data_IF_521798376502
#
_entry.id   IF_521798376502
#
_cell.length_a   1.000
_cell.length_b   1.000
_cell.length_c   1.000
_cell.angle_alpha   90.00
_cell.angle_beta   90.00
_cell.angle_gamma   90.00
#
_symmetry.space_group_name_H-M   'P 1'
#
loop_
_entity.id
_entity.type
_entity.pdbx_description
1 polymer ?
#
# COMPACT_ATOMS: atom_id res chain seq x y z
N UNK A 1 -52.25 5.90 17.27
CA UNK A 1 -51.36 6.80 16.85
C UNK A 1 -49.80 6.12 15.38
N UNK A 2 -50.33 6.94 14.81
CA UNK A 2 -49.19 6.62 13.59
C UNK A 2 -48.10 8.02 13.58
N UNK A 3 -46.98 7.53 13.95
CA UNK A 3 -45.63 8.04 14.11
C UNK A 3 -44.93 7.94 12.38
N UNK A 4 -45.28 9.34 11.56
CA UNK A 4 -45.24 9.74 10.43
C UNK A 4 -43.33 9.94 10.58
N UNK A 5 -42.62 8.92 9.89
CA UNK A 5 -41.24 9.00 9.53
C UNK A 5 -41.38 10.13 8.65
N UNK A 6 -40.87 11.17 9.08
CA UNK A 6 -40.09 12.21 7.99
C UNK A 6 -38.55 11.82 7.43
N UNK A 7 -39.06 11.77 6.08
CA UNK A 7 -37.33 11.59 5.09
C UNK A 7 -36.96 12.56 4.85
N UNK A 8 -36.06 12.53 6.10
CA UNK A 8 -35.19 13.54 5.16
C UNK A 8 -33.79 13.06 4.13
N UNK A 9 -34.73 13.78 2.64
CA UNK A 9 -33.77 13.05 1.93
C UNK A 9 -32.16 14.00 1.63
N UNK A 10 -31.14 13.60 1.65
CA UNK A 10 -30.06 14.64 1.80
C UNK A 10 -30.06 15.27 -0.03
N UNK A 11 -30.23 16.50 -0.15
CA UNK A 11 -30.12 16.82 -1.34
C UNK A 11 -28.65 16.98 -1.70
N UNK A 12 -28.78 16.15 -2.46
CA UNK A 12 -27.42 16.25 -3.51
C UNK A 12 -27.26 17.42 -4.04
N UNK A 13 -26.02 17.87 -4.49
CA UNK A 13 -26.17 19.65 -4.98
C UNK A 13 -26.36 19.70 -6.71
N UNK A 14 -27.46 20.05 -7.19
CA UNK A 14 -27.52 20.16 -8.33
C UNK A 14 -26.44 21.17 -9.57
N UNK A 15 -26.66 20.52 -10.96
CA UNK A 15 -25.71 20.67 -11.73
C UNK A 15 -25.30 22.04 -12.26
N UNK A 16 -25.84 23.03 -11.63
CA UNK A 16 -25.75 24.34 -12.08
C UNK A 16 -25.06 25.64 -10.99
N UNK A 17 -24.92 25.40 -9.44
CA UNK A 17 -24.00 26.12 -8.58
C UNK A 17 -22.43 26.29 -8.39
N UNK A 18 -22.27 26.49 -9.55
CA UNK A 18 -21.00 27.11 -9.67
C UNK A 18 -20.00 28.02 -8.15
N UNK A 19 -21.20 28.32 -7.24
CA UNK A 19 -20.63 28.96 -5.89
C UNK A 19 -20.35 28.14 -4.88
N UNK A 20 -21.39 26.75 -5.30
CA UNK A 20 -21.26 25.50 -4.11
C UNK A 20 -20.59 24.68 -4.89
N UNK A 21 -20.01 24.46 -5.81
CA UNK A 21 -18.83 24.14 -6.15
C UNK A 21 -17.86 24.60 -6.11
N UNK A 22 -17.67 26.25 -5.84
CA UNK A 22 -16.35 26.67 -5.71
C UNK A 22 -16.02 26.74 -4.50
N UNK A 23 -17.25 26.74 -3.02
CA UNK A 23 -17.01 26.09 -1.77
C UNK A 23 -16.79 24.62 -1.47
N UNK A 24 -17.03 23.89 -1.81
CA UNK A 24 -17.11 22.74 -2.02
C UNK A 24 -15.66 22.14 -2.31
N UNK A 25 -14.83 22.99 -3.40
CA UNK A 25 -13.38 23.06 -4.01
C UNK A 25 -12.36 23.87 -2.61
N UNK A 26 -13.35 24.83 -1.74
CA UNK A 26 -12.79 25.27 -0.65
C UNK A 26 -12.63 24.85 0.47
N UNK A 27 -13.80 24.26 0.73
CA UNK A 27 -14.09 23.23 2.01
C UNK A 27 -13.58 22.08 2.25
N UNK A 28 -12.91 21.42 0.95
CA UNK A 28 -12.63 19.75 1.11
C UNK A 28 -11.26 20.21 1.54
N UNK A 29 -11.59 19.47 3.11
CA UNK A 29 -10.11 19.45 3.83
C UNK A 29 -9.22 18.49 2.80
N UNK A 30 -7.99 19.10 2.69
CA UNK A 30 -7.11 18.54 2.23
C UNK A 30 -6.76 17.58 3.23
N UNK A 31 -6.98 16.61 3.27
CA UNK A 31 -6.32 15.32 4.07
C UNK A 31 -4.98 15.15 3.01
N UNK A 32 -3.76 14.86 3.32
CA UNK A 32 -2.69 14.53 2.80
C UNK A 32 -3.03 13.40 2.18
N UNK A 33 -2.58 13.32 1.00
CA UNK A 33 -2.20 11.37 0.44
C UNK A 33 -1.51 11.01 0.95
N UNK A 34 -0.16 11.56 1.49
CA UNK A 34 0.84 10.80 2.62
C UNK A 34 0.69 11.72 4.07
N UNK A 35 1.09 10.31 4.93
CA UNK A 35 2.20 11.40 6.02
C UNK A 35 2.72 12.68 6.29
N UNK A 36 2.35 13.65 6.14
CA UNK A 36 3.10 15.09 6.26
C UNK A 36 4.38 14.79 6.68
N UNK A 37 5.29 13.97 6.80
CA UNK A 37 6.79 14.01 6.55
C UNK A 37 7.36 15.67 6.63
N UNK A 38 7.31 16.47 6.95
CA UNK A 38 8.03 17.65 6.91
C UNK A 38 7.62 18.60 5.32
N UNK A 39 7.48 20.20 6.18
CA UNK A 39 7.43 21.27 5.25
C UNK A 39 6.18 20.95 3.90
N UNK A 40 5.21 21.75 4.36
CA UNK A 40 4.39 22.36 3.43
C UNK A 40 3.24 23.60 4.61
N UNK A 41 3.13 24.86 5.05
CA UNK A 41 1.92 25.80 5.03
C UNK A 41 1.56 26.52 4.15
N UNK A 42 0.59 26.91 4.02
CA UNK A 42 -0.05 28.19 4.00
C UNK A 42 -1.64 27.82 4.37
N UNK A 43 -2.62 28.73 4.84
CA UNK A 43 -3.57 29.03 5.90
C UNK A 43 -4.97 29.15 4.97
N UNK A 44 -6.25 29.08 5.26
CA UNK A 44 -7.03 29.92 4.69
C UNK A 44 -7.18 30.96 5.98
N UNK A 45 -6.70 31.95 5.81
CA UNK A 45 -6.86 33.31 6.52
C UNK A 45 -6.64 32.81 8.01
N UNK A 46 -5.43 34.14 8.62
CA UNK A 46 -5.22 35.11 9.81
C UNK A 46 -4.07 34.09 10.50
N UNK A 47 -3.02 34.66 10.47
CA UNK A 47 -1.72 34.92 11.63
C UNK A 47 -1.30 33.44 11.48
N UNK A 48 -0.12 33.42 11.46
CA UNK A 48 1.13 32.18 11.18
C UNK A 48 1.49 32.37 12.51
N UNK A 49 1.12 31.07 13.13
CA UNK A 49 1.61 30.68 14.62
C UNK A 49 3.11 30.28 14.95
N UNK A 50 3.91 31.02 15.20
CA UNK A 50 5.25 30.22 15.24
C UNK A 50 5.60 28.73 16.20
N UNK A 51 4.78 28.22 16.82
CA UNK A 51 4.62 27.26 17.10
C UNK A 51 4.24 26.19 16.50
N UNK A 52 3.60 25.96 15.43
CA UNK A 52 2.71 24.75 14.49
C UNK A 52 3.73 24.31 13.59
N UNK A 53 4.93 23.93 14.14
CA UNK A 53 6.01 23.48 13.22
C UNK A 53 5.07 21.86 12.95
N UNK A 54 5.34 21.29 11.78
CA UNK A 54 4.76 20.07 11.46
C UNK A 54 5.36 18.81 12.31
N UNK A 55 4.30 18.22 13.04
CA UNK A 55 4.38 17.15 14.15
C UNK A 55 5.98 16.35 13.49
N UNK A 56 6.99 16.55 14.23
CA UNK A 56 8.14 15.63 13.47
C UNK A 56 8.38 14.43 14.42
N UNK A 57 7.76 13.43 13.50
CA UNK A 57 7.49 11.98 14.05
C UNK A 57 9.07 11.34 14.56
N UNK A 58 10.47 11.67 14.03
CA UNK A 58 11.44 11.23 14.42
C UNK A 58 11.97 12.14 15.42
N UNK A 59 11.31 12.98 15.93
CA UNK A 59 12.51 14.10 16.63
C UNK A 59 13.21 14.72 16.37
N UNK A 60 13.81 15.24 15.38
CA UNK A 60 14.88 15.28 15.17
C UNK A 60 15.22 17.44 14.53
N UNK A 61 15.52 17.40 15.24
CA UNK A 61 16.25 19.19 14.65
C UNK A 61 17.59 18.96 14.79
N UNK A 62 18.16 19.18 13.59
CA UNK A 62 17.66 20.10 12.13
C UNK A 62 16.90 18.90 11.55
N UNK A 63 16.03 19.65 10.80
CA UNK A 63 14.79 19.10 9.31
C UNK A 63 15.56 17.97 8.76
N UNK A 64 15.17 17.13 8.03
CA UNK A 64 15.06 15.70 7.49
C UNK A 64 15.64 16.13 6.08
N UNK A 65 17.06 15.59 5.90
CA UNK A 65 17.78 15.76 5.06
C UNK A 65 17.87 14.70 4.59
N UNK A 66 17.33 14.01 3.59
CA UNK A 66 17.77 12.69 2.88
C UNK A 66 17.06 12.59 1.46
N UNK A 67 17.12 11.53 0.48
CA UNK A 67 15.90 11.25 -0.29
C UNK A 67 14.60 10.16 0.52
N UNK A 68 13.93 9.79 -0.44
CA UNK A 68 12.66 8.86 0.26
C UNK A 68 12.70 7.44 -0.43
N UNK A 69 13.14 6.34 0.44
CA UNK A 69 12.74 5.35 -0.09
C UNK A 69 11.39 4.47 0.12
N UNK A 70 9.98 4.27 -0.86
CA UNK A 70 8.82 4.24 -0.65
C UNK A 70 9.22 2.43 -1.02
N UNK A 71 8.79 1.21 0.21
CA UNK A 71 8.82 0.59 0.05
C UNK A 71 7.04 -0.41 0.18
N UNK A 72 7.08 -0.85 -1.20
CA UNK A 72 5.62 -1.24 -1.04
C UNK A 72 5.50 -2.69 -1.98
N UNK A 73 4.44 -3.45 -1.63
CA UNK A 73 4.11 -4.72 -2.34
C UNK A 73 4.32 -4.98 -3.81
N UNK A 74 3.13 -4.02 -4.66
CA UNK A 74 3.01 -4.07 -5.87
C UNK A 74 2.81 -3.16 -7.04
N UNK A 75 3.27 -2.19 -7.31
CA UNK A 75 3.49 -1.29 -7.93
C UNK A 75 3.12 -0.88 -10.13
N UNK A 76 4.06 -1.50 -10.27
CA UNK A 76 3.90 -1.86 -11.77
C UNK A 76 3.39 -3.01 -12.22
N UNK A 77 2.37 -2.79 -13.50
CA UNK A 77 1.59 -4.81 -13.72
C UNK A 77 2.73 -4.75 -14.81
N UNK A 78 3.11 -5.75 -15.62
CA UNK A 78 3.99 -6.39 -16.13
C UNK A 78 3.87 -7.61 -17.04
N UNK A 79 3.77 -7.32 -18.40
CA UNK A 79 3.13 -8.48 -19.22
C UNK A 79 4.24 -8.62 -20.09
N UNK A 80 4.16 -9.82 -20.77
CA UNK A 80 4.93 -10.52 -21.36
C UNK A 80 4.45 -10.72 -22.89
N UNK A 81 4.91 -10.46 -23.57
CA UNK A 81 4.03 -10.36 -25.06
C UNK A 81 5.18 -10.24 -25.91
N UNK A 82 5.33 -11.58 -27.16
CA UNK A 82 6.03 -12.09 -28.07
C UNK A 82 7.81 -11.72 -27.67
N UNK A 83 7.85 -12.31 -25.84
CA UNK A 83 9.32 -12.46 -25.97
C UNK A 83 9.80 -10.87 -25.07
N UNK A 84 9.03 -10.41 -25.00
CA UNK A 84 9.15 -8.96 -25.02
C UNK A 84 8.64 -8.46 -23.45
N UNK A 85 9.54 -7.92 -22.17
CA UNK A 85 8.28 -7.55 -20.91
C UNK A 85 8.12 -6.16 -21.00
N UNK A 86 6.44 -5.73 -21.20
CA UNK A 86 6.17 -4.50 -21.29
C UNK A 86 5.06 -3.82 -19.95
N UNK A 87 4.98 -2.91 -19.65
CA UNK A 87 4.84 -2.64 -18.04
C UNK A 87 3.93 -1.33 -18.16
N UNK A 88 3.17 -1.01 -17.22
CA UNK A 88 2.28 -0.30 -16.38
C UNK A 88 2.09 0.00 -15.27
N UNK A 89 1.80 1.76 -15.16
CA UNK A 89 1.47 2.17 -13.55
C UNK A 89 0.09 2.61 -13.32
N UNK A 90 -0.56 2.79 -14.19
CA UNK A 90 -2.49 3.14 -14.05
C UNK A 90 -3.21 2.37 -14.14
N UNK A 91 -3.11 0.89 -14.04
CA UNK A 91 -4.28 -0.15 -14.01
C UNK A 91 -4.44 -0.67 -12.99
N UNK A 92 -4.18 -0.33 -11.47
CA UNK A 92 -4.60 -1.53 -10.63
C UNK A 92 -5.57 -0.90 -9.84
N UNK A 93 -6.77 -1.57 -9.70
CA UNK A 93 -7.99 -1.63 -8.85
C UNK A 93 -7.24 -1.39 -7.28
N UNK A 94 -8.32 -1.16 -6.60
CA UNK A 94 -8.05 -1.18 -5.07
C UNK A 94 -6.57 -0.09 -4.39
N UNK A 95 -6.57 0.30 -5.14
CA UNK A 95 -5.21 0.87 -4.62
C UNK A 95 -4.70 2.60 -4.79
N UNK A 96 -6.13 3.04 -5.17
CA UNK A 96 -5.34 4.81 -5.76
C UNK A 96 -5.21 5.64 -4.90
N UNK A 97 -5.37 5.46 -4.24
CA UNK A 97 -4.78 6.72 -2.59
C UNK A 97 -3.64 6.42 -2.74
N UNK A 98 -3.65 5.05 -2.27
CA UNK A 98 -1.39 4.73 -2.45
C UNK A 98 -0.45 5.14 -3.42
N UNK A 99 -1.09 5.03 -4.73
CA UNK A 99 -0.55 5.22 -5.73
C UNK A 99 -0.37 6.67 -5.77
N UNK A 100 -1.28 7.32 -5.91
CA UNK A 100 -1.63 8.81 -5.82
C UNK A 100 -0.27 9.34 -4.75
N UNK A 101 -0.02 8.57 -3.57
CA UNK A 101 0.68 9.42 -2.81
C UNK A 101 2.28 8.89 -3.55
N UNK A 102 2.03 7.90 -3.80
CA UNK A 102 3.79 7.55 -4.54
C UNK A 102 3.93 8.52 -5.37
N UNK A 103 3.03 9.04 -6.50
CA UNK A 103 3.29 9.36 -7.62
C UNK A 103 3.24 10.85 -7.06
N UNK A 104 2.69 11.41 -6.44
CA UNK A 104 2.89 13.11 -5.55
C UNK A 104 4.65 12.94 -5.17
N UNK A 105 4.69 12.01 -4.37
CA UNK A 105 6.49 12.14 -3.83
C UNK A 105 7.61 11.96 -5.01
N UNK A 106 6.56 11.39 -6.17
CA UNK A 106 7.81 11.35 -7.67
C UNK A 106 7.29 12.36 -8.44
N UNK A 107 7.23 13.63 -7.85
CA UNK A 107 6.67 14.80 -8.94
C UNK A 107 8.02 15.70 -9.00
N UNK A 108 8.44 16.08 -10.03
CA UNK A 108 9.76 16.48 -10.25
C UNK A 108 9.59 18.20 -8.68
N UNK A 109 8.60 18.72 -8.54
CA UNK A 109 8.65 19.67 -7.88
C UNK A 109 8.80 19.42 -6.35
N UNK A 110 8.93 17.97 -6.01
CA UNK A 110 9.49 17.53 -4.33
C UNK A 110 10.32 18.04 -4.26
N UNK A 111 10.77 18.66 -2.87
CA UNK A 111 12.05 18.72 -2.76
C UNK A 111 13.08 17.56 -2.49
N UNK A 112 12.08 16.34 -2.22
CA UNK A 112 13.33 15.38 -2.03
C UNK A 112 12.91 14.05 -2.75
N UNK A 113 14.26 13.81 -3.62
CA UNK A 113 13.96 12.55 -4.59
C UNK A 113 13.58 11.20 -3.87
N UNK A 114 12.54 10.82 -4.92
CA UNK A 114 11.70 9.68 -4.17
C UNK A 114 12.45 8.30 -5.25
N UNK A 115 12.50 7.61 -4.85
CA UNK A 115 12.57 6.28 -5.37
C UNK A 115 11.53 4.82 -5.20
N UNK A 116 10.50 4.07 -5.68
CA UNK A 116 10.09 3.22 -5.55
C UNK A 116 10.73 1.66 -5.36
N UNK A 117 10.43 0.94 -4.21
CA UNK A 117 11.07 -0.76 -4.27
C UNK A 117 9.48 -1.23 -4.53
N UNK A 118 9.32 -2.00 -5.25
CA UNK A 118 8.47 -3.09 -5.40
C UNK A 118 8.47 -4.24 -6.28
N UNK A 119 7.86 -5.01 -5.72
CA UNK A 119 7.70 -6.64 -6.49
C UNK A 119 6.57 -6.65 -7.68
N UNK A 120 7.39 -6.92 -8.90
CA UNK A 120 6.89 -6.95 -10.47
C UNK A 120 5.39 -7.32 -10.62
N UNK A 121 4.96 -8.07 -9.24
CA UNK A 121 3.52 -8.56 -9.39
C UNK A 121 4.20 -9.91 -10.15
N UNK A 122 2.85 -10.58 -10.72
CA UNK A 122 2.58 -12.22 -11.60
C UNK A 122 2.69 -11.72 -13.32
N UNK A 123 3.47 -11.78 -13.65
CA UNK A 123 3.99 -11.79 -14.64
C UNK A 123 2.92 -12.59 -16.08
N UNK A 124 1.81 -12.33 -16.59
CA UNK A 124 1.11 -12.70 -17.51
C UNK A 124 1.44 -12.60 -18.75
N UNK A 125 1.03 -13.98 -19.35
CA UNK A 125 1.66 -13.86 -21.06
C UNK A 125 0.15 -13.41 -21.83
N UNK A 126 0.62 -12.71 -22.81
CA UNK A 126 -0.90 -12.30 -23.74
C UNK A 126 -1.82 -13.10 -24.40
N UNK A 127 -1.17 -14.59 -24.39
CA UNK A 127 -1.94 -15.43 -25.26
C UNK A 127 -3.60 -15.59 -24.07
N UNK A 128 -3.43 -15.38 -22.98
CA UNK A 128 -4.52 -15.45 -22.32
C UNK A 128 -5.74 -13.91 -22.30
N UNK A 129 -6.07 -13.79 -23.76
CA UNK A 129 -6.63 -12.51 -24.17
C UNK A 129 -7.92 -12.97 -24.56
N UNK A 130 -8.23 -14.20 -24.83
CA UNK A 130 -9.01 -14.83 -25.76
C UNK A 130 -10.10 -15.10 -24.82
N UNK A 131 -9.72 -15.39 -23.47
CA UNK A 131 -11.29 -15.41 -22.00
C UNK A 131 -11.34 -14.34 -21.18
N UNK A 132 -11.27 -13.07 -21.64
CA UNK A 132 -11.16 -11.52 -20.57
C UNK A 132 -11.63 -10.46 -21.87
N UNK A 133 -12.10 -10.82 -22.40
CA UNK A 133 -12.47 -9.88 -23.61
C UNK A 133 -14.07 -9.48 -23.56
N UNK A 134 -14.97 -9.52 -22.63
CA UNK A 134 -16.07 -9.59 -21.99
C UNK A 134 -15.98 -8.91 -20.79
N UNK A 135 -15.25 -8.26 -20.70
CA UNK A 135 -15.64 -6.75 -19.14
C UNK A 135 -16.29 -6.07 -19.99
N UNK A 136 -17.73 -6.07 -20.02
CA UNK A 136 -19.17 -5.47 -19.99
C UNK A 136 -18.26 -4.11 -19.32
N UNK A 137 -18.38 -3.21 -19.46
CA UNK A 137 -18.82 -1.60 -18.92
C UNK A 137 -19.86 -1.38 -17.71
N UNK A 138 -19.37 -2.49 -16.44
CA UNK A 138 -20.07 -2.50 -15.76
C UNK A 138 -19.48 -1.71 -14.33
N UNK A 139 -19.72 -0.97 -13.66
CA UNK A 139 -19.60 -0.42 -12.40
C UNK A 139 -19.50 -1.09 -11.29
N UNK A 140 -20.25 -2.19 -11.38
CA UNK A 140 -20.36 -3.16 -10.41
C UNK A 140 -18.92 -4.24 -9.61
N UNK A 141 -18.94 -3.69 -8.26
CA UNK A 141 -17.84 -4.10 -7.25
C UNK A 141 -18.56 -5.67 -7.83
N UNK A 142 -17.50 -6.75 -7.90
CA UNK A 142 -17.69 -8.06 -7.43
C UNK A 142 -17.76 -8.39 -6.09
N UNK A 143 -17.91 -8.53 -4.80
CA UNK A 143 -17.71 -8.30 -3.71
C UNK A 143 -16.86 -9.58 -3.36
N UNK A 144 -17.31 -11.01 -4.10
CA UNK A 144 -16.35 -12.02 -4.38
C UNK A 144 -14.98 -12.24 -4.78
N UNK A 145 -14.43 -11.11 -5.14
CA UNK A 145 -13.14 -11.55 -5.72
C UNK A 145 -11.76 -12.07 -4.68
N UNK A 146 -12.12 -11.78 -3.64
CA UNK A 146 -11.23 -12.45 -2.22
C UNK A 146 -11.27 -14.01 -1.99
N UNK A 147 -13.05 -14.56 -2.85
CA UNK A 147 -14.06 -15.62 -2.72
C UNK A 147 -14.19 -16.41 -4.04
N UNK A 148 -13.49 -16.13 -5.64
CA UNK A 148 -13.22 -16.78 -6.42
C UNK A 148 -11.95 -17.76 -6.16
N UNK A 149 -12.70 -19.13 -5.58
CA UNK A 149 -12.24 -20.44 -6.18
C UNK A 149 -11.39 -20.25 -7.58
N UNK A 150 -10.48 -19.84 -7.68
CA UNK A 150 -9.69 -19.97 -8.93
C UNK A 150 -9.95 -21.15 -9.10
N UNK A 151 -10.42 -21.93 -10.18
CA UNK A 151 -9.66 -22.98 -11.09
C UNK A 151 -8.55 -22.62 -11.43
N UNK A 152 -7.86 -23.46 -10.89
CA UNK A 152 -6.40 -23.80 -10.70
C UNK A 152 -5.46 -24.58 -12.06
N UNK A 153 -5.97 -24.09 -12.70
CA UNK A 153 -5.31 -24.34 -14.58
C UNK A 153 -4.25 -23.19 -15.06
N UNK A 154 -4.20 -22.20 -14.17
CA UNK A 154 -2.80 -21.53 -14.46
C UNK A 154 -1.50 -21.26 -13.51
N UNK A 155 -1.52 -22.50 -12.69
CA UNK A 155 -0.64 -22.94 -11.25
C UNK A 155 0.97 -23.26 -12.04
N UNK A 156 0.29 -23.88 -13.26
CA UNK A 156 1.75 -24.18 -13.85
C UNK A 156 2.89 -24.00 -15.23
N UNK A 157 2.33 -22.55 -15.38
CA UNK A 157 3.05 -21.97 -16.42
C UNK A 157 4.46 -21.11 -16.24
N UNK A 158 5.44 -22.05 -16.57
CA UNK A 158 6.85 -21.50 -16.29
C UNK A 158 7.12 -20.46 -16.93
N UNK A 159 8.06 -19.42 -16.46
CA UNK A 159 7.87 -17.93 -17.48
C UNK A 159 9.27 -18.17 -17.20
N UNK A 160 10.47 -17.77 -18.24
CA UNK A 160 12.03 -18.13 -18.39
C UNK A 160 11.90 -16.41 -19.14
N UNK A 161 12.75 -15.75 -18.08
CA UNK A 161 13.10 -14.16 -18.33
C UNK A 161 14.87 -14.21 -18.36
N UNK A 162 15.16 -13.75 -19.62
CA UNK A 162 16.26 -13.61 -19.90
C UNK A 162 17.49 -12.15 -19.13
N UNK A 163 18.34 -12.76 -18.75
CA UNK A 163 18.92 -11.58 -18.58
C UNK A 163 18.79 -10.23 -18.46
N UNK A 164 18.76 -10.19 -20.27
CA UNK A 164 19.09 -8.75 -20.92
C UNK A 164 17.97 -8.28 -21.22
N UNK A 165 16.82 -9.23 -20.86
CA UNK A 165 15.19 -8.23 -20.92
C UNK A 165 14.94 -8.15 -19.19
N UNK A 166 15.52 -8.64 -18.61
CA UNK A 166 15.60 -8.07 -17.31
C UNK A 166 15.77 -6.92 -17.33
N UNK A 167 17.54 -6.93 -17.66
CA UNK A 167 18.12 -5.59 -17.56
C UNK A 167 17.29 -4.40 -17.88
N UNK A 168 17.00 -4.83 -19.22
CA UNK A 168 16.13 -3.63 -19.61
C UNK A 168 14.69 -3.05 -18.99
N UNK A 169 14.25 -3.94 -18.34
CA UNK A 169 13.12 -3.68 -17.75
C UNK A 169 13.40 -2.91 -16.52
N UNK A 170 14.73 -3.15 -15.61
CA UNK A 170 15.11 -2.68 -14.44
C UNK A 170 15.44 -1.32 -14.99
N UNK A 171 15.85 -0.52 -16.45
CA UNK A 171 16.58 0.37 -16.81
C UNK A 171 15.15 1.17 -17.00
N UNK A 172 13.94 0.56 -17.96
CA UNK A 172 12.84 1.37 -17.94
C UNK A 172 12.14 1.79 -17.07
N UNK A 173 12.10 0.79 -15.78
CA UNK A 173 11.31 0.90 -14.56
C UNK A 173 11.86 2.35 -13.95
N UNK A 174 13.66 2.20 -13.72
CA UNK A 174 14.00 3.25 -12.72
C UNK A 174 13.81 4.59 -13.61
N UNK A 175 13.87 4.60 -15.05
CA UNK A 175 13.62 5.64 -15.56
C UNK A 175 12.21 6.49 -15.78
N UNK A 176 11.29 5.86 -14.88
CA UNK A 176 9.90 5.88 -14.69
C UNK A 176 10.08 7.32 -14.28
N UNK A 177 8.93 7.78 -14.12
CA UNK A 177 8.69 8.97 -13.06
C UNK A 177 8.68 8.38 -11.58
N UNK A 178 8.49 7.77 -11.52
CA UNK A 178 8.39 6.98 -9.90
C UNK A 178 9.33 6.51 -9.58
N UNK A 179 10.61 5.98 -10.45
CA UNK A 179 12.22 5.76 -10.11
C UNK A 179 12.08 4.07 -9.65
N UNK A 180 11.10 3.46 -10.07
CA UNK A 180 10.44 1.77 -9.89
C UNK A 180 12.26 1.30 -9.69
N UNK A 181 12.15 0.83 -8.17
CA UNK A 181 13.52 -0.21 -8.81
C UNK A 181 13.11 -1.80 -8.53
N UNK A 182 12.56 -3.06 -9.38
CA UNK A 182 11.45 -4.02 -9.14
C UNK A 182 12.43 -4.75 -8.11
N UNK A 183 11.87 -5.62 -7.47
CA UNK A 183 12.12 -6.99 -6.87
C UNK A 183 11.50 -7.95 -7.43
N UNK A 184 12.58 -8.85 -8.24
CA UNK A 184 12.38 -9.71 -8.60
C UNK A 184 12.03 -11.18 -7.70
N UNK A 185 10.73 -11.92 -7.15
CA UNK A 185 10.85 -13.06 -6.67
C UNK A 185 10.92 -14.33 -7.14
N UNK A 186 11.92 -15.34 -7.24
CA UNK A 186 11.96 -16.47 -7.47
C UNK A 186 12.69 -17.06 -6.58
N UNK A 187 12.74 -18.56 -6.30
CA UNK A 187 13.72 -19.38 -5.54
C UNK A 187 15.01 -19.58 -6.10
N UNK A 188 16.07 -19.74 -5.09
CA UNK A 188 17.64 -19.88 -6.04
C UNK A 188 17.79 -20.61 -6.97
N UNK A 189 16.84 -21.90 -6.52
CA UNK A 189 17.09 -22.77 -8.00
C UNK A 189 16.35 -22.24 -9.27
N UNK A 190 15.62 -21.53 -8.95
CA UNK A 190 14.57 -20.87 -10.03
C UNK A 190 15.91 -19.47 -10.99
N UNK A 191 17.13 -19.15 -10.28
CA UNK A 191 17.81 -18.22 -10.94
C UNK A 191 19.23 -19.11 -11.51
N UNK A 192 19.19 -18.95 -12.96
CA UNK A 192 20.19 -18.96 -13.96
C UNK A 192 20.90 -18.21 -14.12
N UNK A 193 22.31 -18.99 -14.79
CA UNK A 193 23.31 -17.78 -15.32
C UNK A 193 22.93 -16.95 -16.47
N UNK A 194 21.83 -17.28 -17.31
CA UNK A 194 21.15 -16.74 -18.28
C UNK A 194 19.81 -15.96 -18.34
N UNK A 195 19.23 -16.15 -17.21
CA UNK A 195 17.75 -15.72 -16.24
C UNK A 195 17.34 -15.91 -14.96
N UNK A 196 16.07 -15.88 -15.43
CA UNK A 196 15.22 -16.22 -14.12
C UNK A 196 13.79 -17.23 -14.78
N UNK A 197 13.66 -17.99 -14.24
CA UNK A 197 12.62 -19.63 -14.19
C UNK A 197 11.36 -18.92 -13.33
N UNK A 198 10.23 -18.47 -13.45
CA UNK A 198 9.31 -17.67 -12.65
C UNK A 198 8.39 -19.02 -12.96
N UNK A 199 8.22 -19.59 -11.41
CA UNK A 199 7.06 -20.60 -11.15
C UNK A 199 6.14 -20.07 -9.59
N UNK A 200 5.06 -20.91 -10.36
CA UNK A 200 3.62 -20.48 -9.20
C UNK A 200 3.89 -19.27 -7.98
N UNK A 201 4.00 -17.97 -9.42
CA UNK A 201 4.22 -16.72 -8.79
C UNK A 201 2.79 -16.37 -7.53
N UNK A 202 1.91 -16.67 -7.64
CA UNK A 202 1.09 -16.42 -6.90
C UNK A 202 1.10 -16.78 -4.91
N UNK A 203 1.98 -17.87 -5.03
CA UNK A 203 3.04 -18.25 -3.70
C UNK A 203 3.13 -17.38 -2.78
N UNK A 204 3.78 -15.92 -3.42
CA UNK A 204 4.43 -15.03 -2.80
C UNK A 204 3.46 -14.26 -1.99
N UNK A 205 2.39 -14.26 -2.55
CA UNK A 205 1.04 -13.51 -1.72
C UNK A 205 0.22 -14.44 -0.30
N UNK A 206 0.64 -15.79 -1.26
CA UNK A 206 -0.72 -16.36 0.02
C UNK A 206 -0.18 -15.81 1.04
N UNK A 207 0.55 -16.11 1.98
CA UNK A 207 0.49 -15.72 3.81
C UNK A 207 0.37 -14.60 4.06
N UNK A 208 0.28 -13.67 3.12
CA UNK A 208 -0.37 -12.43 3.32
C UNK A 208 -1.94 -11.86 3.19
N UNK A 209 -2.55 -13.13 2.20
CA UNK A 209 -3.69 -12.82 1.95
C UNK A 209 -4.66 -14.18 2.75
N UNK A 210 -3.73 -15.29 2.83
CA UNK A 210 -4.78 -16.16 3.71
C UNK A 210 -4.60 -16.07 4.86
N UNK A 211 -3.46 -15.46 5.76
CA UNK A 211 -3.23 -15.48 6.80
C UNK A 211 -3.49 -14.75 7.74
N UNK A 212 -2.58 -13.30 7.15
CA UNK A 212 -2.61 -12.28 7.67
C UNK A 212 -4.07 -10.80 7.34
N UNK A 213 -4.41 -11.22 6.14
CA UNK A 213 -5.83 -10.48 5.61
C UNK A 213 -7.03 -10.96 6.31
N UNK A 214 -7.18 -11.95 6.26
CA UNK A 214 -8.87 -12.50 7.08
C UNK A 214 -8.55 -12.31 8.65
N UNK A 215 -7.46 -12.05 9.37
CA UNK A 215 -7.53 -11.97 10.41
C UNK A 215 -7.66 -10.65 11.26
N UNK A 216 -6.34 -10.17 10.30
CA UNK A 216 -6.29 -8.22 10.49
C UNK A 216 -8.16 -7.81 10.47
N UNK A 217 -8.90 -8.86 9.36
CA UNK A 217 -10.45 -8.39 9.31
C UNK A 217 -11.79 -8.73 10.32
N UNK A 218 -10.86 -9.43 11.55
CA UNK A 218 -11.81 -10.34 12.29
C UNK A 218 -12.37 -11.76 11.69
N UNK A 219 -12.15 -12.23 10.54
CA UNK A 219 -12.50 -12.93 9.80
C UNK A 219 -11.39 -14.17 10.26
N UNK A 220 -12.15 -15.42 11.26
CA UNK A 220 -11.49 -16.25 11.56
C UNK A 220 -11.72 -17.84 10.08
N UNK A 221 -10.58 -18.41 9.68
CA UNK A 221 -10.58 -19.37 9.00
C UNK A 221 -10.49 -20.55 9.40
N UNK A 222 -10.92 -21.87 8.63
CA UNK A 222 -10.76 -23.18 9.35
C UNK A 222 -9.27 -23.56 9.66
N UNK A 223 -9.04 -24.17 10.87
CA UNK A 223 -7.21 -24.75 11.45
C UNK A 223 -7.43 -25.41 10.32
N UNK A 224 -6.05 -25.05 9.15
CA UNK A 224 -5.15 -26.02 8.60
C UNK A 224 -4.07 -26.66 9.17
N UNK A 225 -3.88 -27.70 8.60
CA UNK A 225 -2.82 -28.69 9.01
C UNK A 225 -1.71 -28.50 9.50
N UNK A 226 -1.60 -27.24 10.03
CA UNK A 226 0.26 -26.79 9.86
C UNK A 226 1.44 -26.62 8.93
N UNK A 227 1.24 -27.82 7.78
CA UNK A 227 1.79 -27.91 7.33
C UNK A 227 2.39 -26.77 5.95
N UNK A 228 0.93 -26.78 5.73
CA UNK A 228 1.16 -25.31 4.25
C UNK A 228 1.18 -24.06 4.94
N UNK A 229 1.00 -23.86 6.42
CA UNK A 229 1.39 -22.22 6.83
C UNK A 229 3.07 -22.23 6.76
N UNK A 230 3.46 -23.28 7.19
CA UNK A 230 5.10 -23.26 7.25
C UNK A 230 5.75 -22.78 5.95
N UNK A 231 5.24 -23.44 4.88
CA UNK A 231 5.22 -23.23 3.70
C UNK A 231 4.81 -21.61 2.96
N UNK A 232 4.00 -21.46 3.26
CA UNK A 232 3.54 -19.84 3.46
C UNK A 232 4.30 -18.86 3.62
N UNK A 233 4.73 -18.86 5.47
CA UNK A 233 5.73 -18.35 5.76
C UNK A 233 7.19 -18.18 5.37
N UNK A 234 7.67 -19.21 5.12
CA UNK A 234 9.25 -19.53 4.41
C UNK A 234 9.13 -18.67 3.55
N UNK A 235 7.78 -18.60 2.70
CA UNK A 235 7.53 -17.53 1.15
C UNK A 235 7.93 -16.14 1.53
N UNK A 236 6.46 -16.05 2.29
CA UNK A 236 6.85 -14.17 3.04
C UNK A 236 8.27 -13.95 3.68
N UNK A 237 8.99 -14.77 4.13
CA UNK A 237 10.13 -14.02 4.80
C UNK A 237 11.08 -13.95 3.68
N UNK A 238 11.17 -14.91 2.54
CA UNK A 238 11.80 -14.76 1.36
C UNK A 238 11.49 -13.27 0.79
N UNK A 239 9.89 -13.08 0.62
CA UNK A 239 9.48 -11.33 0.14
C UNK A 239 10.29 -10.86 0.83
N UNK A 240 10.07 -10.52 1.98
CA UNK A 240 10.73 -9.12 2.75
C UNK A 240 11.98 -9.24 2.96
N UNK A 241 12.97 -10.44 2.65
CA UNK A 241 13.98 -9.91 2.64
C UNK A 241 14.91 -9.75 1.52
N UNK A 242 14.42 -10.28 0.42
CA UNK A 242 14.26 -9.42 -0.66
C UNK A 242 13.93 -7.96 -0.92
N UNK A 243 12.89 -7.56 -0.15
CA UNK A 243 12.82 -6.10 -0.38
C UNK A 243 14.06 -5.24 0.57
N UNK A 244 14.56 -6.16 1.83
CA UNK A 244 15.19 -5.72 2.55
C UNK A 244 16.44 -5.38 2.02
N UNK A 245 16.84 -6.48 1.15
CA UNK A 245 18.44 -6.45 0.66
C UNK A 245 18.09 -5.26 -0.71
N UNK A 246 16.83 -4.63 -1.40
CA UNK A 246 16.97 -3.89 -2.33
C UNK A 246 17.18 -2.79 -1.50
N UNK A 247 15.98 -2.63 -0.65
CA UNK A 247 16.31 -1.22 0.14
C UNK A 247 17.55 -0.70 0.60
N UNK A 248 18.62 -1.66 1.37
CA UNK A 248 19.99 -1.95 2.01
C UNK A 248 20.67 -1.70 0.80
N UNK A 249 20.84 -2.02 -0.79
CA UNK A 249 21.69 -1.58 -1.23
C UNK A 249 21.42 -0.17 -2.24
N UNK A 250 20.27 0.24 -1.81
CA UNK A 250 19.91 1.55 -2.48
C UNK A 250 20.42 2.54 -1.51
N UNK A 251 20.58 2.17 -0.62
CA UNK A 251 20.02 3.32 0.50
C UNK A 251 21.06 4.27 1.10
N UNK A 252 21.32 5.74 1.21
CA UNK A 252 22.73 6.28 1.33
C UNK A 252 22.01 6.96 3.01
N UNK A 253 23.14 7.33 3.96
CA UNK A 253 23.21 8.11 4.67
C UNK A 253 22.38 9.12 5.42
N UNK A 254 20.58 9.24 5.77
CA UNK A 254 20.20 10.17 5.85
C UNK A 254 18.75 9.88 5.42
N UNK A 255 18.44 9.21 4.48
CA UNK A 255 17.33 8.79 3.10
C UNK A 255 16.39 7.76 4.72
N UNK A 256 15.23 7.90 3.87
CA UNK A 256 13.99 7.60 4.77
C UNK A 256 13.43 6.81 4.12
N UNK A 257 13.29 5.95 4.97
CA UNK A 257 12.75 4.81 4.52
C UNK A 257 11.05 4.16 4.78
N UNK A 258 10.03 5.10 3.83
CA UNK A 258 8.72 4.03 4.15
C UNK A 258 8.19 3.03 3.48
N UNK A 259 8.42 2.08 4.61
CA UNK A 259 7.41 1.04 4.10
C UNK A 259 6.25 0.59 4.39
N UNK A 260 5.49 -0.23 3.14
CA UNK A 260 3.93 0.02 3.54
C UNK A 260 3.26 -1.13 3.04
N UNK A 261 2.17 -1.17 4.30
CA UNK A 261 1.23 -2.48 3.97
C UNK A 261 1.73 -4.36 4.79
N UNK A 262 0.95 -4.51 5.24
CA UNK A 262 0.76 -6.09 5.94
C UNK A 262 2.04 -7.18 4.82
N UNK A 263 2.27 -7.13 4.00
CA UNK A 263 2.92 -7.95 2.85
C UNK A 263 4.50 -7.58 3.41
N UNK A 264 5.07 -6.44 4.20
CA UNK A 264 6.19 -6.25 4.40
C UNK A 264 6.49 -5.75 5.36
N UNK A 265 5.90 -6.49 6.61
CA UNK A 265 5.67 -6.72 8.22
C UNK A 265 6.54 -6.70 8.34
N UNK A 266 7.78 -7.74 8.47
CA UNK A 266 9.52 -7.60 8.48
C UNK A 266 10.34 -6.71 8.34
N UNK A 267 10.19 -6.07 7.15
CA UNK A 267 11.45 -5.42 6.40
C UNK A 267 11.94 -4.67 7.26
N UNK A 268 10.82 -3.61 8.28
CA UNK A 268 11.59 -2.46 9.20
C UNK A 268 12.86 -3.65 10.20
N UNK A 269 12.60 -4.34 10.56
CA UNK A 269 13.63 -4.91 11.63
C UNK A 269 14.61 -5.88 10.53
N UNK A 270 14.25 -6.52 9.62
CA UNK A 270 15.67 -6.57 8.62
C UNK A 270 16.62 -5.63 8.27
N UNK A 271 15.88 -4.46 7.65
CA UNK A 271 16.86 -3.69 7.82
C UNK A 271 16.85 -2.45 8.73
N UNK A 272 17.08 -2.51 10.33
CA UNK A 272 17.52 -2.08 11.11
C UNK A 272 18.43 -2.99 11.85
N UNK A 273 18.67 -4.35 11.18
CA UNK A 273 19.71 -5.32 11.92
C UNK A 273 20.72 -4.67 10.88
N UNK A 274 20.25 -4.30 10.07
CA UNK A 274 21.85 -3.69 8.72
C UNK A 274 21.84 -2.55 8.87
N UNK A 275 21.45 -1.36 9.10
CA UNK A 275 21.09 0.18 9.42
C UNK A 275 21.39 0.42 10.65
N UNK A 276 21.18 0.11 11.74
CA UNK A 276 20.99 0.84 13.13
C UNK A 276 20.56 1.91 13.18
N UNK A 277 20.79 3.12 12.21
CA UNK A 277 20.79 4.60 12.26
C UNK A 277 19.52 4.69 11.07
N UNK A 278 19.32 3.88 10.18
CA UNK A 278 18.56 4.02 9.41
C UNK A 278 17.26 4.91 9.73
N UNK A 279 16.30 5.82 8.92
CA UNK A 279 15.10 6.26 9.52
C UNK A 279 13.63 5.47 8.70
N UNK A 280 13.30 5.05 9.59
CA UNK A 280 12.22 4.11 8.97
C UNK A 280 11.00 4.34 9.93
N UNK A 281 9.79 4.79 8.95
CA UNK A 281 8.52 4.83 9.15
C UNK A 281 7.64 3.16 8.20
N UNK A 282 6.74 2.45 9.25
CA UNK A 282 5.95 1.45 9.08
C UNK A 282 4.60 2.60 8.60
N UNK A 283 3.47 2.09 7.82
CA UNK A 283 2.46 2.30 6.98
C UNK A 283 1.38 1.24 6.99
N UNK A 284 0.71 1.00 7.69
CA UNK A 284 -0.23 -0.08 7.75
C UNK A 284 -1.70 0.37 7.14
N UNK A 285 -2.29 0.04 6.01
CA UNK A 285 -3.13 0.96 5.59
C UNK A 285 -4.82 -0.19 5.72
N UNK A 286 -4.66 -1.33 6.11
CA UNK A 286 -5.28 -2.71 6.80
C UNK A 286 -5.40 -2.03 8.04
N UNK A 287 -6.50 -2.54 8.68
CA UNK A 287 -7.15 -2.35 10.25
C UNK A 287 -6.04 -3.57 10.89
N UNK A 288 -5.67 -3.42 12.05
CA UNK A 288 -5.10 -4.10 13.17
C UNK A 288 -6.07 -4.65 14.36
N UNK A 289 -5.96 -5.68 14.04
CA UNK A 289 -7.06 -6.73 15.22
C UNK A 289 -6.82 -6.85 16.65
N UNK A 290 -7.72 -6.79 17.35
CA UNK A 290 -7.21 -7.08 18.51
C UNK A 290 -6.29 -7.99 19.07
N UNK A 291 -5.45 -8.54 20.92
CA UNK A 291 -4.87 -8.77 20.97
C UNK A 291 -4.95 -10.21 21.11
N UNK A 292 -6.06 -10.49 21.20
CA UNK A 292 -7.27 -11.54 20.98
C UNK A 292 -7.06 -12.58 20.03
N UNK A 293 -6.96 -12.08 18.66
CA UNK A 293 -7.19 -12.43 17.44
C UNK A 293 -5.81 -12.62 16.92
N UNK A 294 -4.85 -11.53 17.09
CA UNK A 294 -3.12 -11.48 16.64
C UNK A 294 -2.67 -13.13 17.72
N UNK A 295 -3.25 -13.33 18.99
CA UNK A 295 -2.68 -14.51 19.16
C UNK A 295 -2.95 -15.80 18.69
N UNK A 296 -3.75 -15.65 17.86
CA UNK A 296 -4.35 -16.83 16.67
C UNK A 296 -2.89 -17.35 15.31
N UNK A 297 -2.15 -16.40 15.57
CA UNK A 297 -0.86 -16.22 14.69
C UNK A 297 0.39 -17.26 15.37
N UNK A 298 0.72 -18.16 14.67
CA UNK A 298 1.98 -19.35 14.82
C UNK A 298 2.78 -18.14 15.35
N UNK A 299 3.52 -17.15 13.50
CA UNK A 299 4.30 -16.36 13.83
C UNK A 299 4.11 -14.88 13.83
N UNK A 300 3.24 -14.57 15.39
CA UNK A 300 3.12 -13.33 16.04
C UNK A 300 4.15 -12.80 16.32
N UNK A 301 4.99 -13.15 17.11
CA UNK A 301 5.91 -12.58 17.84
C UNK A 301 7.07 -11.85 16.51
N UNK A 302 7.60 -12.96 15.69
CA UNK A 302 8.05 -12.59 14.62
C UNK A 302 7.24 -10.97 13.77
N UNK A 303 5.89 -11.25 13.51
CA UNK A 303 5.76 -10.11 12.52
C UNK A 303 5.60 -9.04 13.89
N UNK A 304 5.26 -8.90 15.05
CA UNK A 304 5.20 -7.55 15.76
C UNK A 304 6.86 -7.01 15.98
N UNK A 305 7.82 -7.82 16.04
CA UNK A 305 8.84 -7.54 16.07
C UNK A 305 9.98 -7.11 14.84
N UNK A 306 9.08 -7.78 13.96
CA UNK A 306 8.98 -6.93 12.46
C UNK A 306 8.92 -5.60 12.20
N UNK A 307 7.99 -5.30 13.04
CA UNK A 307 7.02 -3.76 12.69
C UNK A 307 7.96 -2.63 13.59
N UNK A 308 8.31 -3.63 15.04
CA UNK A 308 8.89 -2.59 15.67
C UNK A 308 10.53 -2.56 15.67
N UNK A 309 10.91 -2.92 14.42
CA UNK A 309 11.93 -2.27 13.31
C UNK A 309 11.95 -0.94 13.15
N UNK A 310 11.17 0.01 12.95
CA UNK A 310 9.96 1.10 12.49
C UNK A 310 10.59 1.97 13.96
N UNK A 311 11.19 3.34 13.25
CA UNK A 311 11.18 4.43 14.70
C UNK A 311 9.74 4.88 14.76
N UNK A 312 8.54 5.18 13.41
CA UNK A 312 7.28 5.57 13.58
C UNK A 312 6.60 4.23 13.01
N UNK A 313 5.32 3.94 13.52
CA UNK A 313 4.01 2.99 13.04
C UNK A 313 2.90 3.96 12.93
N UNK A 314 2.63 4.08 11.63
CA UNK A 314 0.76 4.79 11.40
C UNK A 314 -0.03 3.90 10.91
N UNK A 315 -1.06 4.08 11.43
CA UNK A 315 -2.12 3.60 11.19
C UNK A 315 -3.34 4.47 10.59
N UNK A 316 -4.36 3.55 10.17
CA UNK A 316 -5.31 4.62 9.86
C UNK A 316 -6.34 5.34 10.69
N UNK A 317 -6.78 4.74 12.20
CA UNK A 317 -7.16 4.74 13.08
C UNK A 317 -6.94 4.68 14.12
N UNK A 318 -7.12 5.89 15.34
CA UNK A 318 -6.36 5.27 16.82
C UNK A 318 -6.27 4.11 17.36
N UNK A 319 -8.15 3.20 17.37
CA UNK A 319 -8.22 2.22 17.90
C UNK A 319 -7.14 0.67 17.56
N UNK A 320 -6.65 1.43 16.36
CA UNK A 320 -5.58 0.27 15.80
C UNK A 320 -4.16 0.28 16.65
N UNK A 321 -4.08 2.02 16.36
CA UNK A 321 -2.36 1.74 16.88
C UNK A 321 -2.75 1.37 18.86
N UNK A 322 -4.04 1.72 19.31
CA UNK A 322 -4.21 0.85 20.12
C UNK A 322 -4.50 -0.67 20.47
N UNK A 323 -4.62 -0.76 19.85
CA UNK A 323 -4.91 -2.80 19.12
C UNK A 323 -3.40 -3.08 19.30
N UNK A 324 -2.51 -2.13 18.32
CA UNK A 324 -1.28 -2.70 18.29
C UNK A 324 -0.44 -3.12 19.40
N UNK A 325 -0.39 -1.58 20.07
CA UNK A 325 0.18 -1.22 21.30
C UNK A 325 -0.14 -2.48 22.51
N UNK A 326 -1.33 -3.11 22.92
CA UNK A 326 -1.99 -3.60 23.49
C UNK A 326 -1.45 -5.26 22.96
N UNK A 327 -1.39 -5.68 21.79
CA UNK A 327 -0.59 -6.60 21.33
C UNK A 327 0.79 -6.49 21.41
N UNK A 328 1.34 -5.65 21.43
CA UNK A 328 2.95 -5.70 21.87
C UNK A 328 3.33 -5.90 23.26
N UNK A 329 2.20 -5.08 24.30
CA UNK A 329 2.52 -5.16 25.39
C UNK A 329 1.97 -6.60 26.08
N UNK A 330 1.46 -7.22 25.23
CA UNK A 330 0.70 -8.98 25.91
C UNK A 330 1.80 -9.96 25.36
N UNK A 331 2.16 -9.76 24.24
CA UNK A 331 2.71 -11.14 23.75
C UNK A 331 4.32 -10.34 23.95
N UNK A 332 4.96 -9.52 23.19
CA UNK A 332 6.46 -8.86 23.67
C UNK A 332 7.24 -8.56 24.90
N UNK A 333 5.76 -8.28 25.77
CA UNK A 333 6.32 -7.55 27.24
C UNK A 333 6.72 -6.43 26.72
N UNK A 334 6.45 -5.40 26.09
CA UNK A 334 6.98 -3.92 25.66
C UNK A 334 6.32 -2.59 26.96
N UNK A 335 6.82 -1.63 27.07
CA UNK A 335 6.92 -1.00 28.16
C UNK A 335 5.51 0.01 26.89
N UNK A 336 4.62 -0.11 27.51
CA UNK A 336 3.57 1.43 26.99
C UNK A 336 3.43 2.56 27.10
N UNK A 337 3.85 3.58 26.48
CA UNK A 337 3.65 5.05 26.71
C UNK A 337 2.37 5.59 25.89
N UNK A 338 2.11 6.75 26.28
CA UNK A 338 1.22 7.43 25.40
C UNK A 338 1.62 7.41 24.14
N UNK A 339 1.05 7.09 22.80
CA UNK A 339 1.38 6.82 21.35
C UNK A 339 2.85 6.79 21.51
N UNK A 340 3.46 5.85 22.30
CA UNK A 340 4.68 4.91 22.17
C UNK A 340 5.38 4.06 22.79
N UNK A 341 5.98 2.91 21.75
CA UNK A 341 6.20 1.59 22.75
C UNK A 341 7.58 1.66 22.99
N UNK A 342 7.78 1.29 24.10
CA UNK A 342 9.66 1.12 24.32
C UNK A 342 9.77 -0.70 24.03
N UNK A 343 10.62 -0.89 23.40
CA UNK A 343 11.30 -2.51 23.03
C UNK A 343 12.55 -2.48 22.74
N UNK A 344 13.49 -3.01 23.28
CA UNK A 344 15.44 -3.49 22.54
C UNK A 344 15.76 -2.33 23.42
N UNK A 345 15.48 -1.19 24.12
CA UNK A 345 15.87 -0.23 24.20
C UNK A 345 15.66 1.05 23.73
N UNK A 346 14.76 1.06 22.54
CA UNK A 346 14.36 2.03 21.41
C UNK A 346 12.97 2.29 22.12
N UNK A 347 12.78 3.80 21.44
CA UNK A 347 11.49 4.68 21.69
C UNK A 347 10.46 4.20 19.83
N UNK A 348 9.67 3.44 19.99
CA UNK A 348 8.82 3.66 18.35
C UNK A 348 7.65 4.30 18.82
N UNK A 349 7.48 5.54 17.77
CA UNK A 349 6.58 6.50 17.93
C UNK A 349 4.84 5.70 17.28
N UNK A 350 3.72 5.60 17.73
CA UNK A 350 2.49 5.42 17.01
C UNK A 350 2.04 6.58 17.07
N UNK A 351 0.67 6.36 15.17
CA UNK A 351 0.66 7.72 14.44
C UNK A 351 -0.51 6.99 14.38
N UNK A 352 -1.43 7.91 14.03
CA UNK A 352 -2.86 7.68 13.42
C UNK A 352 -2.83 8.69 12.44
N UNK A 353 -2.74 8.61 11.26
CA UNK A 353 -3.01 9.33 9.74
C UNK A 353 -4.01 8.71 8.79
N UNK A 354 -5.01 8.85 8.43
CA UNK A 354 -6.17 8.76 7.66
C UNK A 354 -5.33 8.87 6.78
N UNK A 355 -5.24 7.74 5.41
CA UNK A 355 -5.33 8.26 4.16
C UNK A 355 -5.99 8.86 3.38
N UNK A 356 -5.59 9.88 2.39
CA UNK A 356 -6.02 11.18 1.88
C UNK A 356 -6.62 10.27 0.34
N UNK A 357 -7.07 11.31 -0.96
CA UNK A 357 -7.39 11.18 -1.79
C UNK A 357 -7.03 12.47 -2.68
N UNK A 358 -6.37 11.86 -4.33
CA UNK A 358 -6.32 13.22 -4.54
C UNK A 358 -7.59 13.72 -5.58
N UNK A 359 -7.83 15.04 -4.55
CA UNK A 359 -9.51 15.77 -4.73
C UNK A 359 -9.30 16.10 -6.09
N UNK A 360 -8.16 16.74 -6.74
CA UNK A 360 -7.74 17.42 -8.13
C UNK A 360 -8.35 16.51 -8.91
N UNK A 361 -7.30 15.63 -8.91
CA UNK A 361 -7.42 14.43 -10.09
C UNK A 361 -8.80 13.56 -10.42
N UNK A 362 -9.15 13.72 -8.90
CA UNK A 362 -10.97 13.29 -9.15
C UNK A 362 -11.73 13.83 -9.73
N UNK A 363 -11.47 15.14 -8.95
CA UNK A 363 -12.52 16.33 -9.46
C UNK A 363 -12.37 16.30 -11.55
N UNK A 364 -11.15 16.44 -11.77
CA UNK A 364 -11.27 16.61 -13.29
C UNK A 364 -11.57 15.40 -13.98
N UNK A 365 -11.20 13.97 -13.49
CA UNK A 365 -11.85 12.49 -14.06
C UNK A 365 -13.72 12.62 -13.81
N UNK A 366 -14.09 12.99 -12.60
CA UNK A 366 -15.48 13.34 -12.35
C UNK A 366 -16.24 13.98 -13.33
N UNK A 367 -15.40 15.05 -14.03
CA UNK A 367 -16.70 16.82 -14.31
C UNK A 367 -15.93 16.72 -15.42
N UNK A 368 -16.04 15.49 -16.88
CA UNK A 368 -15.82 15.58 -18.10
C UNK A 368 -16.44 15.26 -19.08
N UNK A 369 -16.70 15.74 -20.01
CA UNK A 369 -18.20 15.67 -20.97
C UNK A 369 -18.05 14.15 -21.22
N UNK A 370 -17.39 13.06 -21.10
CA UNK A 370 -17.71 11.78 -21.34
C UNK A 370 -18.66 11.26 -20.32
N UNK A 371 -17.99 11.39 -19.21
CA UNK A 371 -18.77 11.33 -17.77
C UNK A 371 -20.07 11.51 -17.65
N UNK A 372 -20.24 12.53 -18.11
CA UNK A 372 -21.76 13.55 -18.33
C UNK A 372 -22.34 12.63 -19.35
N UNK A 373 -21.92 12.52 -20.19
CA UNK A 373 -23.08 11.51 -20.92
C UNK A 373 -23.34 10.20 -20.27
N UNK A 374 -22.22 9.66 -19.85
CA UNK A 374 -22.88 8.49 -19.00
C UNK A 374 -23.63 8.54 -18.10
N UNK A 375 -23.73 9.43 -17.08
CA UNK A 375 -24.29 10.04 -16.18
C UNK A 375 -26.29 10.42 -16.90
N UNK A 376 -26.16 10.78 -17.99
CA UNK A 376 -27.37 11.50 -18.81
C UNK A 376 -28.18 9.96 -19.06
N UNK A 377 -27.13 9.08 -19.97
CA UNK A 377 -27.92 7.75 -20.30
C UNK A 377 -28.26 6.80 -18.93
N UNK A 378 -27.58 6.93 -17.58
CA UNK A 378 -28.11 6.23 -16.51
C UNK A 378 -29.19 6.98 -15.88
N UNK A 379 -29.49 8.42 -16.26
CA UNK A 379 -30.57 9.09 -16.04
C UNK A 379 -31.66 8.57 -17.19
N UNK A 380 -31.16 8.45 -18.33
CA UNK A 380 -32.54 8.29 -18.98
C UNK A 380 -32.87 6.96 -18.96
N UNK A 381 -31.70 5.65 -18.53
CA UNK A 381 -32.36 4.20 -18.34
C UNK A 381 -33.26 3.97 -17.22
N UNK A 382 -33.15 4.75 -15.90
CA UNK A 382 -33.51 4.82 -14.88
C UNK A 382 -34.60 5.83 -14.51
N UNK A 383 -34.84 6.60 -15.59
CA UNK A 383 -35.73 7.57 -15.35
C UNK A 383 -37.02 7.08 -15.27
N UNK A 384 -38.30 6.89 -14.49
CA UNK A 384 -39.32 6.96 -13.83
C UNK A 384 -39.49 5.37 -13.50
N UNK A 385 -38.40 4.76 -13.05
CA UNK A 385 -38.60 3.57 -11.97
C UNK A 385 -38.04 4.17 -10.51
#
# INVERSE_FOLDING_TARGET
MSARTVGIKPSLPQRHDSEQLARWRSDARNVPVTPAFGHEHKTVHGKIDPGAAGQDYFGLKPALHGNVISATFTVPHILYEKGKLQWETGHRFWRSGHVDCLSHLSLEQSPLRHTVVAWTGEISQSEDKSAKASASSSTTIDPTWHVQEKNDSNIDKTLFISTTEQNRLETDLYESRERIIPVWLCADAERKNDGIELKNQSRWREYAEHDLYPLFHYKQREPTGGGDERLRWNDYHQVNAAFADKICTNYKPGDIILVHDYYLMLVPQMIRQRLPTARIAFILQTPFPTSEFVRCLHRRQELLEGVLGADVVVFQAHIYAEHFANSCARILQTENRPDQLIHGGRCIQLAHIPTGINIQHIAQLAFNPAVDAVCDDVERAFGGK
#
